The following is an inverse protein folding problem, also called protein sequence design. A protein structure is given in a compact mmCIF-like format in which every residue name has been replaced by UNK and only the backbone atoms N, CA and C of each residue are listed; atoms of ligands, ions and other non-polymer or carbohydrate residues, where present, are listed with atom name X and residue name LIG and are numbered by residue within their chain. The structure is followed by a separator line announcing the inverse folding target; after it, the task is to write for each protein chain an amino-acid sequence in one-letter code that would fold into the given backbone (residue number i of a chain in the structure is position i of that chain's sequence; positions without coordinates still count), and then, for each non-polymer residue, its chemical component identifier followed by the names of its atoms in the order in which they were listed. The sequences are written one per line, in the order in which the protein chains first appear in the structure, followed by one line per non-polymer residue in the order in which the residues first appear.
data_IF_274953494161
#
_entry.id   IF_274953494161
#
_cell.length_a   1.000
_cell.length_b   1.000
_cell.length_c   1.000
_cell.angle_alpha   90.00
_cell.angle_beta   90.00
_cell.angle_gamma   90.00
#
_symmetry.space_group_name_H-M   'P 1'
#
loop_
_entity.id
_entity.type
_entity.pdbx_description
1 polymer ?
#
# COMPACT_ATOMS: atom_id res chain seq x y z
N UNK A 1 13.70 -20.69 -5.31
CA UNK A 1 12.89 -20.23 -5.64
C UNK A 1 12.65 -18.95 -4.52
N UNK A 2 11.89 -20.10 -3.29
CA UNK A 2 10.94 -20.01 -2.10
C UNK A 2 12.25 -18.05 -1.66
N UNK A 3 13.31 -19.15 -1.15
CA UNK A 3 14.64 -17.95 -0.50
C UNK A 3 15.00 -16.30 -1.06
N UNK A 4 14.60 -16.72 -2.52
CA UNK A 4 14.77 -15.47 -3.10
C UNK A 4 13.85 -14.14 -3.13
N UNK A 5 12.57 -14.85 -2.72
CA UNK A 5 11.64 -13.81 -2.57
C UNK A 5 11.43 -13.28 -1.27
N UNK A 6 11.79 -14.30 -0.03
CA UNK A 6 12.37 -13.38 0.89
C UNK A 6 13.12 -12.35 1.12
N UNK A 7 14.16 -13.14 0.33
CA UNK A 7 15.23 -11.53 0.04
C UNK A 7 14.34 -10.75 -0.67
N UNK A 8 13.64 -10.86 -1.35
CA UNK A 8 13.42 -8.82 -2.33
C UNK A 8 12.48 -8.87 -1.30
N UNK A 9 11.67 -9.09 -0.45
CA UNK A 9 11.05 -8.69 0.65
C UNK A 9 11.66 -8.12 1.68
N UNK A 10 12.97 -8.41 2.50
CA UNK A 10 13.68 -8.27 3.00
C UNK A 10 14.39 -7.15 2.42
N UNK A 11 14.69 -6.87 0.95
CA UNK A 11 15.32 -5.98 0.44
C UNK A 11 14.32 -4.43 0.28
N UNK A 12 13.56 -4.60 -0.29
CA UNK A 12 12.18 -3.65 -0.14
C UNK A 12 11.72 -3.17 1.55
N UNK A 13 11.96 -3.87 2.29
CA UNK A 13 11.61 -3.68 3.72
C UNK A 13 12.46 -2.62 4.08
N UNK A 14 13.88 -3.30 3.78
CA UNK A 14 15.08 -2.44 4.01
C UNK A 14 14.98 -1.29 3.49
N UNK A 15 14.83 -0.70 1.99
CA UNK A 15 14.70 0.12 1.16
C UNK A 15 13.67 1.26 1.89
N UNK A 16 12.60 0.34 2.24
CA UNK A 16 11.37 1.36 2.98
C UNK A 16 11.98 1.68 4.08
N UNK A 17 13.04 0.90 4.63
CA UNK A 17 13.62 1.74 6.60
C UNK A 17 14.50 2.22 6.05
N UNK A 18 15.31 2.06 5.05
CA UNK A 18 16.54 3.39 4.63
C UNK A 18 16.30 4.63 3.95
N UNK A 19 14.46 4.52 3.60
CA UNK A 19 13.95 5.41 2.96
C UNK A 19 14.61 6.21 2.01
N UNK A 20 15.42 5.68 0.73
CA UNK A 20 15.83 5.99 -0.58
C UNK A 20 17.22 4.73 -0.47
N UNK A 21 17.78 4.87 -2.06
CA UNK A 21 18.36 3.64 -2.81
C UNK A 21 19.62 3.50 -1.11
N UNK A 22 19.57 1.82 -1.20
CA UNK A 22 20.55 1.47 -0.08
C UNK A 22 21.81 0.70 -0.74
N UNK A 23 22.91 1.22 -0.67
CA UNK A 23 24.21 0.54 -0.93
C UNK A 23 24.07 -0.50 -0.98
N UNK A 24 25.03 -1.30 -2.26
CA UNK A 24 25.41 -2.77 -2.33
C UNK A 24 25.70 -3.34 -1.00
N UNK A 25 26.50 -2.63 0.15
CA UNK A 25 26.99 -3.17 1.17
C UNK A 25 26.03 -3.63 2.16
N UNK A 26 25.01 -2.48 3.11
CA UNK A 26 23.99 -2.36 3.03
C UNK A 26 23.01 -3.62 3.31
N UNK A 27 22.97 -3.49 1.94
CA UNK A 27 21.60 -4.74 1.24
C UNK A 27 22.19 -5.75 1.31
N UNK A 28 23.51 -6.27 1.32
CA UNK A 28 24.32 -8.03 0.77
C UNK A 28 24.37 -8.05 2.49
N UNK A 29 24.93 -7.16 3.47
CA UNK A 29 24.53 -7.43 4.56
C UNK A 29 23.18 -7.82 5.43
N UNK A 30 22.46 -7.02 4.66
CA UNK A 30 20.95 -7.46 5.45
C UNK A 30 20.32 -8.88 4.79
N UNK A 31 20.59 -9.10 3.99
CA UNK A 31 20.40 -10.31 2.93
C UNK A 31 20.84 -11.49 2.88
N UNK A 32 22.57 -11.40 3.37
CA UNK A 32 23.15 -12.20 3.48
C UNK A 32 23.75 -12.49 4.43
N UNK A 33 23.49 -11.96 5.92
CA UNK A 33 24.24 -12.08 7.00
C UNK A 33 26.20 -12.05 7.19
N UNK A 34 26.58 -11.17 5.92
CA UNK A 34 27.73 -10.93 5.72
C UNK A 34 28.65 -9.76 6.42
N UNK A 35 29.43 -10.32 7.31
CA UNK A 35 30.56 -9.24 7.95
C UNK A 35 31.05 -8.10 6.56
N UNK A 36 31.61 -8.59 6.00
CA UNK A 36 32.34 -7.93 4.16
C UNK A 36 32.17 -8.41 3.22
N UNK A 37 31.84 -7.90 2.38
CA UNK A 37 31.57 -8.48 1.24
C UNK A 37 31.88 -7.55 0.04
N UNK A 38 33.10 -8.38 -1.06
CA UNK A 38 33.22 -7.36 -1.93
C UNK A 38 32.51 -6.81 -2.93
N UNK A 39 32.09 -5.39 -2.85
CA UNK A 39 31.24 -4.90 -4.24
C UNK A 39 31.27 -5.61 -5.45
N UNK A 40 31.76 -6.18 -5.85
CA UNK A 40 31.76 -6.80 -7.31
C UNK A 40 30.47 -8.09 -7.00
N UNK A 41 30.82 -9.00 -5.50
CA UNK A 41 30.27 -9.89 -5.39
C UNK A 41 28.99 -9.96 -4.88
N UNK A 42 28.68 -8.13 -3.74
CA UNK A 42 27.24 -8.07 -3.80
C UNK A 42 26.32 -7.67 -4.55
N UNK A 43 27.12 -7.37 -5.77
CA UNK A 43 26.27 -6.74 -7.22
C UNK A 43 25.69 -7.92 -7.64
N UNK A 44 26.23 -8.70 -8.29
CA UNK A 44 26.22 -10.31 -8.61
C UNK A 44 25.25 -10.60 -7.86
N UNK A 45 25.48 -11.19 -6.36
CA UNK A 45 24.04 -11.88 -5.75
C UNK A 45 22.63 -11.05 -5.27
N UNK A 46 22.95 -9.61 -6.07
CA UNK A 46 21.78 -8.87 -5.57
C UNK A 46 21.43 -8.82 -7.00
N UNK A 47 21.52 -8.98 -8.33
CA UNK A 47 21.68 -8.77 -9.51
C UNK A 47 19.68 -9.89 -9.62
N UNK A 48 19.83 -11.08 -9.48
CA UNK A 48 18.97 -11.99 -9.43
C UNK A 48 17.51 -11.39 -8.60
N UNK A 49 18.18 -10.74 -7.46
CA UNK A 49 17.04 -10.33 -6.53
C UNK A 49 16.13 -9.33 -7.39
N UNK A 50 16.66 -7.88 -7.41
CA UNK A 50 17.07 -6.76 -7.92
C UNK A 50 15.56 -6.69 -9.31
N UNK A 51 16.43 -7.65 -10.49
CA UNK A 51 15.51 -7.69 -11.47
C UNK A 51 14.53 -9.03 -11.83
N UNK A 52 14.78 -10.01 -10.19
CA UNK A 52 13.75 -10.77 -10.22
C UNK A 52 12.52 -9.79 -10.03
N UNK A 53 12.37 -8.93 -9.38
CA UNK A 53 11.52 -8.38 -8.52
C UNK A 53 10.78 -6.90 -8.80
N UNK A 54 10.04 -6.77 -9.03
CA UNK A 54 9.57 -5.43 -10.21
C UNK A 54 9.53 -4.31 -9.43
N UNK A 55 8.87 -4.59 -8.29
CA UNK A 55 9.46 -3.48 -6.77
C UNK A 55 10.66 -2.67 -6.25
N UNK A 56 11.62 -3.18 -7.26
CA UNK A 56 12.95 -2.91 -6.61
C UNK A 56 13.31 -2.47 -8.60
N UNK A 57 14.46 -1.24 -7.56
CA UNK A 57 15.21 -0.93 -9.00
C UNK A 57 16.80 -0.48 -8.78
N UNK A 58 17.53 -0.58 -9.61
CA UNK A 58 19.42 -0.44 -9.85
C UNK A 58 19.28 1.43 -9.57
N UNK A 59 19.54 2.07 -8.73
CA UNK A 59 20.08 3.48 -8.39
C UNK A 59 21.24 3.68 -8.54
N UNK A 60 21.99 4.17 -9.80
CA UNK A 60 23.29 3.82 -9.73
C UNK A 60 24.43 2.88 -9.15
N UNK A 61 24.98 2.82 -7.93
CA UNK A 61 25.21 1.96 -7.00
C UNK A 61 24.62 1.07 -5.81
N UNK A 62 23.48 1.88 -6.27
CA UNK A 62 22.75 1.35 -4.77
C UNK A 62 21.30 0.82 -5.37
N UNK A 63 20.69 -0.21 -4.23
CA UNK A 63 19.14 -0.61 -4.78
C UNK A 63 18.12 0.03 -3.69
N UNK A 64 16.77 1.04 -4.92
CA UNK A 64 15.79 1.49 -4.26
C UNK A 64 14.57 0.98 -4.86
N UNK A 65 14.06 1.35 -4.51
CA UNK A 65 12.57 0.95 -5.18
C UNK A 65 12.22 1.76 -6.34
N UNK A 66 11.66 0.56 -7.24
CA UNK A 66 11.40 0.92 -8.63
C UNK A 66 10.41 2.06 -8.43
N UNK A 67 9.94 3.06 -9.74
CA UNK A 67 9.07 4.32 -9.47
C UNK A 67 8.22 3.18 -10.13
N UNK A 68 6.78 3.55 -9.59
CA UNK A 68 5.85 2.76 -10.35
C UNK A 68 5.50 3.06 -11.79
N UNK A 69 5.20 2.10 -12.32
CA UNK A 69 4.43 2.02 -13.65
C UNK A 69 4.06 3.14 -13.88
N UNK A 70 4.22 4.29 -14.76
CA UNK A 70 3.25 5.52 -14.83
C UNK A 70 3.16 6.28 -13.65
N UNK A 71 3.95 6.39 -12.69
CA UNK A 71 4.63 7.23 -11.71
C UNK A 71 4.23 9.14 -12.01
N UNK A 72 4.60 9.60 -13.23
CA UNK A 72 4.63 10.25 -14.35
C UNK A 72 2.78 10.95 -15.00
N UNK A 73 2.50 9.89 -14.98
CA UNK A 73 1.13 10.10 -15.47
C UNK A 73 -0.16 11.19 -14.91
N UNK A 74 -0.35 11.85 -15.59
CA UNK A 74 -1.47 13.01 -15.64
C UNK A 74 -2.14 11.83 -14.65
N UNK A 75 -2.69 12.36 -13.37
CA UNK A 75 -4.21 11.77 -13.09
C UNK A 75 -5.44 11.09 -13.67
N UNK A 76 -5.58 12.26 -14.66
CA UNK A 76 -6.69 12.68 -15.91
C UNK A 76 -6.36 11.48 -17.12
N UNK A 77 -5.10 11.15 -17.23
CA UNK A 77 -4.46 10.34 -18.36
C UNK A 77 -4.24 9.13 -18.23
N UNK A 78 -4.45 8.50 -16.76
CA UNK A 78 -4.02 7.20 -15.91
C UNK A 78 -5.52 6.26 -16.41
N UNK A 79 -5.39 5.02 -16.10
CA UNK A 79 -6.10 4.01 -16.22
C UNK A 79 -5.89 3.60 -14.95
N UNK A 80 -6.77 3.56 -14.20
CA UNK A 80 -7.43 2.58 -12.90
C UNK A 80 -8.30 1.42 -13.30
N UNK A 81 -7.84 0.22 -12.23
CA UNK A 81 -8.87 -0.30 -12.61
C UNK A 81 -9.01 -1.01 -10.26
N UNK A 82 -10.28 -0.45 -10.13
CA UNK A 82 -10.71 -0.70 -9.19
C UNK A 82 -10.75 -2.64 -9.06
N UNK A 83 -10.23 -3.02 -7.93
CA UNK A 83 -10.98 -4.16 -7.48
C UNK A 83 -11.86 -4.46 -6.15
N UNK A 84 -12.77 -5.74 -5.82
CA UNK A 84 -13.19 -6.08 -4.85
C UNK A 84 -12.90 -7.51 -4.64
N UNK A 85 -12.70 -8.15 -3.95
CA UNK A 85 -12.64 -10.20 -3.92
C UNK A 85 -13.82 -10.01 -2.30
N UNK A 86 -14.68 -11.55 -2.92
CA UNK A 86 -15.11 -12.23 -1.96
C UNK A 86 -13.79 -13.47 -1.62
N UNK A 87 -13.67 -13.82 -0.33
CA UNK A 87 -13.37 -14.96 0.14
C UNK A 87 -13.70 -16.19 0.72
N UNK A 88 -13.03 -17.32 1.16
CA UNK A 88 -13.65 -18.24 1.84
C UNK A 88 -13.24 -17.83 3.22
N UNK A 89 -12.23 -16.53 3.30
CA UNK A 89 -11.68 -16.17 4.73
C UNK A 89 -10.85 -15.00 5.00
N UNK A 90 -10.13 -14.87 6.03
CA UNK A 90 -9.45 -13.57 6.18
C UNK A 90 -7.69 -13.67 5.41
N UNK A 91 -7.48 -14.75 4.90
CA UNK A 91 -5.95 -15.47 5.46
C UNK A 91 -5.80 -15.57 3.83
N UNK A 92 -4.76 -14.62 3.40
CA UNK A 92 -4.50 -15.14 1.59
C UNK A 92 -3.37 -17.05 1.95
N UNK A 93 -3.39 -17.63 0.67
CA UNK A 93 -2.59 -18.65 0.97
C UNK A 93 -3.29 -20.02 1.63
N UNK A 94 -3.99 -19.70 2.43
CA UNK A 94 -5.11 -20.66 3.63
C UNK A 94 -6.57 -20.61 3.27
N UNK A 95 -6.68 -19.58 2.96
CA UNK A 95 -8.61 -18.87 2.50
C UNK A 95 -8.01 -19.45 0.51
N UNK A 96 -9.45 -19.40 0.26
CA UNK A 96 -9.65 -18.92 -1.47
C UNK A 96 -10.55 -18.12 -1.91
N UNK A 97 -10.30 -17.44 -3.70
CA UNK A 97 -11.19 -16.31 -4.03
C UNK A 97 -12.31 -17.34 -4.41
N UNK A 98 -13.55 -16.54 -3.85
CA UNK A 98 -15.05 -16.79 -4.57
C UNK A 98 -15.42 -15.91 -5.53
N UNK A 99 -15.12 -14.54 -5.39
CA UNK A 99 -15.52 -13.86 -6.52
C UNK A 99 -14.59 -12.75 -6.84
N UNK A 100 -14.05 -12.65 -8.41
CA UNK A 100 -13.68 -11.35 -8.28
C UNK A 100 -14.81 -10.25 -8.96
N UNK A 101 -14.44 -8.73 -8.40
CA UNK A 101 -15.51 -7.71 -9.33
C UNK A 101 -14.50 -6.69 -9.40
N UNK A 102 -14.62 -5.97 -10.95
CA UNK A 102 -13.62 -4.69 -11.07
C UNK A 102 -14.28 -3.58 -11.80
N UNK A 103 -13.52 -2.53 -12.09
CA UNK A 103 -14.40 -1.50 -12.25
C UNK A 103 -12.94 -1.10 -13.07
N UNK A 104 -12.89 -0.54 -14.35
CA UNK A 104 -11.81 0.22 -15.31
C UNK A 104 -12.33 1.69 -15.55
N UNK A 105 -11.68 2.67 -14.72
CA UNK A 105 -12.05 4.02 -14.67
C UNK A 105 -10.71 4.47 -16.42
N UNK A 106 -11.11 5.63 -17.23
CA UNK A 106 -10.49 5.82 -18.12
C UNK A 106 -10.79 7.44 -17.77
N UNK A 107 -9.68 7.85 -18.17
CA UNK A 107 -10.44 9.64 -18.57
C UNK A 107 -11.24 10.80 -17.06
N UNK A 108 -11.03 9.65 -16.02
CA UNK A 108 -11.82 9.91 -14.69
C UNK A 108 -13.38 9.43 -15.00
N UNK A 109 -13.75 8.67 -15.70
CA UNK A 109 -15.04 7.79 -16.23
C UNK A 109 -14.97 6.41 -16.34
N UNK A 110 -16.18 5.88 -15.86
CA UNK A 110 -16.24 4.19 -16.03
C UNK A 110 -15.84 3.98 -17.29
N UNK A 111 -15.50 2.88 -17.27
CA UNK A 111 -14.95 2.55 -19.03
C UNK A 111 -15.41 0.79 -19.23
N UNK A 112 -15.71 0.15 -18.43
CA UNK A 112 -16.18 -1.05 -18.01
C UNK A 112 -15.90 -1.83 -16.81
N UNK A 113 -16.79 -2.90 -16.69
CA UNK A 113 -16.35 -3.93 -15.33
C UNK A 113 -16.01 -5.05 -16.05
N UNK A 114 -15.40 -6.00 -14.80
CA UNK A 114 -15.03 -7.63 -15.10
C UNK A 114 -15.43 -8.06 -13.94
N UNK A 115 -16.51 -9.20 -13.67
CA UNK A 115 -17.07 -10.26 -12.69
C UNK A 115 -16.97 -11.62 -13.27
N UNK A 116 -16.29 -12.46 -12.28
CA UNK A 116 -16.46 -13.59 -11.93
C UNK A 116 -16.48 -13.99 -10.67
N UNK A 117 -17.19 -15.26 -10.49
CA UNK A 117 -17.40 -16.37 -9.64
C UNK A 117 -16.06 -17.37 -10.02
N UNK A 118 -15.54 -17.76 -8.74
CA UNK A 118 -14.32 -18.66 -8.65
C UNK A 118 -14.43 -19.68 -7.45
N UNK A 119 -14.18 -20.88 -8.28
CA UNK A 119 -14.02 -22.17 -8.01
C UNK A 119 -13.01 -22.03 -6.37
N UNK A 120 -12.98 -21.82 -5.20
CA UNK A 120 -11.97 -22.30 -4.53
C UNK A 120 -11.59 -23.14 -4.26
N UNK A 121 -11.48 -24.49 -4.78
CA UNK A 121 -11.52 -25.86 -4.24
C UNK A 121 -11.56 -26.23 -3.08
N UNK A 122 -12.77 -25.44 -2.09
CA UNK A 122 -13.11 -25.72 -0.78
C UNK A 122 -14.20 -25.52 -0.58
N UNK A 123 -14.73 -25.64 0.19
CA UNK A 123 -16.00 -25.67 1.21
C UNK A 123 -15.86 -24.00 1.45
N UNK A 124 -17.22 -23.40 0.84
CA UNK A 124 -17.60 -21.73 1.38
C UNK A 124 -18.48 -21.80 2.77
N UNK A 125 -17.47 -21.18 3.80
CA UNK A 125 -17.93 -20.97 5.13
C UNK A 125 -19.46 -20.23 5.36
N UNK A 126 -20.65 -21.29 6.01
CA UNK A 126 -21.72 -20.08 5.95
C UNK A 126 -22.59 -18.91 6.35
N UNK A 127 -21.13 -18.53 7.05
CA UNK A 127 -21.45 -17.04 7.83
C UNK A 127 -20.63 -16.37 6.32
N UNK A 128 -20.21 -16.87 5.41
CA UNK A 128 -19.11 -16.22 4.56
C UNK A 128 -20.71 -16.37 3.36
N UNK A 129 -21.27 -16.91 3.50
CA UNK A 129 -22.30 -17.31 2.00
C UNK A 129 -23.64 -16.76 2.42
N UNK A 130 -23.94 -16.46 4.21
CA UNK A 130 -25.27 -15.31 4.38
C UNK A 130 -24.21 -14.02 4.73
N UNK A 131 -23.34 -13.99 4.43
CA UNK A 131 -22.77 -12.21 4.29
C UNK A 131 -22.86 -11.80 2.25
N UNK A 132 -22.42 -12.48 1.60
CA UNK A 132 -22.16 -12.60 0.33
C UNK A 132 -23.70 -12.78 -0.62
N UNK A 133 -24.18 -13.60 0.15
CA UNK A 133 -25.20 -14.54 -0.88
C UNK A 133 -25.01 -15.35 -1.96
N UNK A 134 -23.83 -15.74 -2.03
CA UNK A 134 -22.68 -16.52 -2.67
C UNK A 134 -23.50 -17.86 -2.62
N UNK A 135 -24.20 -19.14 -3.35
CA UNK A 135 -24.49 -20.18 -3.18
C UNK A 135 -23.63 -21.13 -3.36
N UNK A 136 -22.93 -21.99 -2.29
CA UNK A 136 -22.10 -23.04 -2.58
C UNK A 136 -22.16 -23.86 -3.92
N UNK A 137 -23.31 -23.61 -4.46
CA UNK A 137 -23.71 -24.63 -5.74
C UNK A 137 -23.10 -24.21 -6.55
N UNK A 138 -22.99 -22.36 -6.95
CA UNK A 138 -22.84 -21.70 -7.70
C UNK A 138 -21.30 -21.51 -7.80
N UNK A 139 -20.47 -22.01 -7.28
CA UNK A 139 -18.93 -21.97 -7.32
C UNK A 139 -18.22 -23.73 -8.02
N UNK A 140 -19.61 -24.56 -7.72
CA UNK A 140 -18.84 -25.85 -8.65
C UNK A 140 -18.30 -25.07 -9.96
N UNK A 141 -19.15 -25.09 -10.90
CA UNK A 141 -18.77 -24.23 -11.98
C UNK A 141 -18.49 -23.28 -12.50
N UNK A 142 -18.20 -22.38 -11.34
CA UNK A 142 -16.91 -21.37 -11.46
C UNK A 142 -15.58 -21.77 -11.94
N UNK A 143 -14.84 -20.85 -12.70
CA UNK A 143 -13.80 -21.30 -12.85
C UNK A 143 -12.42 -21.30 -11.78
N UNK A 144 -11.70 -22.11 -12.24
CA UNK A 144 -10.61 -21.99 -10.89
C UNK A 144 -9.49 -20.45 -10.64
N UNK A 145 -8.89 -20.57 -9.83
CA UNK A 145 -8.66 -19.44 -9.67
C UNK A 145 -7.68 -18.56 -10.47
N UNK A 146 -7.11 -20.04 -10.97
CA UNK A 146 -5.28 -20.02 -11.99
C UNK A 146 -5.89 -19.19 -13.16
N UNK A 147 -7.45 -19.20 -13.72
CA UNK A 147 -8.13 -19.23 -14.48
C UNK A 147 -9.03 -17.39 -14.37
N UNK A 148 -9.40 -17.38 -13.49
CA UNK A 148 -10.23 -16.37 -13.03
C UNK A 148 -8.93 -15.22 -12.81
N UNK A 149 -8.05 -15.48 -12.27
CA UNK A 149 -7.09 -14.24 -11.78
C UNK A 149 -6.51 -14.09 -13.45
N UNK A 150 -6.02 -14.92 -14.29
CA UNK A 150 -5.33 -14.53 -15.80
C UNK A 150 -6.23 -13.95 -16.38
N UNK A 151 -7.80 -13.75 -16.50
CA UNK A 151 -8.60 -13.28 -16.86
C UNK A 151 -8.51 -11.53 -16.10
N UNK A 152 -8.54 -11.36 -15.27
CA UNK A 152 -8.29 -10.29 -14.39
C UNK A 152 -7.17 -9.74 -14.76
N UNK A 153 -6.31 -10.26 -14.76
CA UNK A 153 -5.06 -9.78 -15.41
C UNK A 153 -4.90 -9.14 -16.53
N UNK A 154 -5.89 -9.75 -17.60
CA UNK A 154 -6.16 -9.47 -19.10
C UNK A 154 -6.99 -8.21 -19.20
N UNK A 155 -7.84 -7.82 -18.13
CA UNK A 155 -8.65 -7.21 -18.11
C UNK A 155 -8.02 -6.23 -17.52
N UNK A 156 -7.10 -5.63 -16.35
CA UNK A 156 -6.08 -4.72 -15.71
C UNK A 156 -5.04 -4.29 -16.48
N UNK A 157 -4.51 -5.22 -17.31
CA UNK A 157 -3.13 -4.67 -18.08
C UNK A 157 -2.40 -3.87 -17.41
N UNK A 158 -1.59 -3.14 -17.68
CA UNK A 158 -0.83 -2.27 -17.34
C UNK A 158 -1.11 -0.73 -15.91
N UNK A 159 -2.77 -1.12 -15.93
CA UNK A 159 -3.87 -0.49 -15.04
C UNK A 159 -2.90 0.19 -13.24
N UNK A 160 -3.34 1.56 -13.01
CA UNK A 160 -3.02 1.56 -11.46
C UNK A 160 -4.04 0.88 -10.78
N UNK A 161 -3.79 -0.37 -9.76
CA UNK A 161 -4.75 -0.99 -9.36
C UNK A 161 -5.44 -0.13 -8.09
N UNK A 162 -6.58 -0.20 -7.83
CA UNK A 162 -6.83 0.35 -6.81
C UNK A 162 -7.85 -1.19 -5.73
N UNK A 163 -7.88 -0.95 -4.66
CA UNK A 163 -8.60 -1.48 -3.53
C UNK A 163 -9.49 -0.75 -2.48
N UNK A 164 -10.12 -0.96 -1.41
CA UNK A 164 -10.20 -0.57 -0.51
C UNK A 164 -9.78 -1.68 0.88
N UNK A 165 -8.72 -0.89 1.58
CA UNK A 165 -8.11 -1.82 2.03
C UNK A 165 -7.31 -2.93 1.46
N UNK A 166 -6.70 -2.36 0.45
CA UNK A 166 -5.67 -3.32 -0.61
C UNK A 166 -5.09 -4.33 -0.32
N UNK A 167 -4.53 -4.37 0.67
CA UNK A 167 -3.64 -5.52 1.36
C UNK A 167 -4.17 -6.54 0.99
N UNK A 168 -5.88 -6.27 1.78
CA UNK A 168 -6.67 -7.79 1.88
C UNK A 168 -6.48 -8.64 0.55
N UNK A 169 -6.96 -7.70 -0.33
CA UNK A 169 -7.38 -8.21 -2.02
C UNK A 169 -6.66 -8.84 -2.79
N UNK A 170 -5.09 -7.61 -2.41
CA UNK A 170 -4.17 -7.91 -3.61
C UNK A 170 -3.21 -8.83 -2.72
N UNK A 171 -3.24 -8.88 -1.81
CA UNK A 171 -2.91 -10.64 -0.53
C UNK A 171 -3.32 -12.09 -1.44
N UNK A 172 -4.69 -11.52 -1.98
CA UNK A 172 -4.83 -12.81 -2.55
C UNK A 172 -4.40 -12.94 -4.05
N UNK A 173 -4.56 -11.82 -4.92
CA UNK A 173 -4.25 -11.90 -6.11
C UNK A 173 -2.69 -11.93 -5.97
N UNK A 174 -1.96 -11.72 -5.28
CA UNK A 174 -0.85 -11.92 -5.06
C UNK A 174 0.09 -13.50 -5.25
N UNK A 175 -0.79 -14.07 -4.40
CA UNK A 175 -1.16 -15.75 -4.27
C UNK A 175 -1.15 -16.58 -5.46
N UNK A 176 -2.34 -15.92 -5.93
CA UNK A 176 -2.24 -16.70 -7.31
C UNK A 176 -1.60 -15.86 -8.68
N UNK A 177 -0.82 -15.05 -8.43
CA UNK A 177 -0.28 -14.18 -9.43
C UNK A 177 1.12 -15.60 -9.28
N UNK A 178 1.59 -15.45 -8.23
CA UNK A 178 2.68 -16.10 -7.90
C UNK A 178 2.90 -17.21 -8.14
N UNK A 179 2.00 -18.20 -8.09
CA UNK A 179 1.63 -19.89 -8.63
C UNK A 179 1.70 -19.71 -10.19
N UNK A 180 0.83 -18.54 -10.98
CA UNK A 180 0.65 -18.39 -12.06
C UNK A 180 1.94 -18.06 -12.79
N UNK A 181 2.56 -17.28 -12.38
CA UNK A 181 3.97 -16.64 -13.10
C UNK A 181 5.13 -16.76 -12.07
N UNK A 182 5.10 -17.70 -11.21
CA UNK A 182 6.29 -17.62 -10.50
C UNK A 182 6.82 -15.54 -9.94
N UNK A 183 6.23 -14.78 -10.21
CA UNK A 183 6.48 -13.53 -9.71
C UNK A 183 5.05 -12.73 -8.97
N UNK A 184 4.94 -11.76 -8.56
CA UNK A 184 4.41 -10.76 -8.19
C UNK A 184 3.48 -10.11 -8.79
N UNK A 185 2.26 -9.49 -8.01
CA UNK A 185 1.66 -8.44 -9.03
C UNK A 185 2.18 -6.89 -8.76
N UNK A 186 2.37 -6.33 -10.14
CA UNK A 186 3.80 -5.38 -10.34
C UNK A 186 3.07 -4.60 -10.66
N UNK A 187 1.92 -3.63 -9.80
CA UNK A 187 0.95 -2.46 -9.95
C UNK A 187 1.32 -1.14 -9.48
N UNK A 188 1.15 -0.17 -9.40
CA UNK A 188 1.05 0.48 -8.87
C UNK A 188 -0.23 0.76 -8.09
N UNK A 189 0.00 0.77 -6.53
CA UNK A 189 -1.21 0.49 -5.74
C UNK A 189 -1.48 1.51 -5.12
N UNK A 190 -2.65 1.97 -5.32
CA UNK A 190 -3.69 2.78 -4.29
C UNK A 190 -4.61 2.50 -3.29
N UNK A 191 -4.59 2.69 -2.66
CA UNK A 191 -5.51 1.95 -1.41
C UNK A 191 -6.57 3.39 -0.76
N UNK A 192 -7.71 3.01 -1.05
CA UNK A 192 -8.47 4.22 -0.28
C UNK A 192 -8.86 4.43 0.35
N UNK A 193 -8.59 3.54 1.89
CA UNK A 193 -8.83 3.63 2.95
C UNK A 193 -7.56 4.70 3.59
N UNK A 194 -6.32 4.32 3.19
CA UNK A 194 -5.31 5.41 3.25
C UNK A 194 -5.42 6.94 2.70
N UNK A 195 -5.48 7.44 1.24
CA UNK A 195 -6.29 8.28 0.78
C UNK A 195 -7.06 8.73 1.63
N UNK A 196 -8.40 7.78 2.09
CA UNK A 196 -9.54 9.08 2.79
C UNK A 196 -9.02 9.43 4.04
N UNK A 197 -8.13 8.65 4.71
CA UNK A 197 -7.82 9.16 5.99
C UNK A 197 -6.74 10.12 5.83
N UNK A 198 -6.50 10.12 4.96
CA UNK A 198 -5.52 11.66 4.63
C UNK A 198 -6.42 12.91 4.36
N UNK A 199 -6.85 12.39 3.08
CA UNK A 199 -7.92 13.91 2.70
C UNK A 199 -9.36 14.61 3.13
N UNK A 200 -9.67 12.97 4.07
CA UNK A 200 -10.52 13.46 4.98
C UNK A 200 -10.38 13.70 6.08
N UNK A 201 -9.30 13.84 6.58
CA UNK A 201 -8.77 14.13 8.20
C UNK A 201 -9.53 15.47 8.84
N UNK A 202 -10.43 15.08 9.72
CA UNK A 202 -11.12 15.83 10.44
C UNK A 202 -12.36 16.14 9.89
N UNK A 203 -12.68 15.69 9.01
CA UNK A 203 -14.27 15.32 8.29
C UNK A 203 -14.71 14.21 8.18
N UNK A 204 -13.69 13.11 8.42
CA UNK A 204 -14.44 12.13 8.41
C UNK A 204 -13.69 10.59 9.07
N UNK A 205 -13.88 10.78 10.01
CA UNK A 205 -13.64 9.62 11.48
C UNK A 205 -13.58 8.11 10.38
N UNK A 206 -14.86 7.49 10.12
CA UNK A 206 -14.66 6.64 9.25
C UNK A 206 -14.42 5.81 8.07
N UNK A 207 -13.41 5.21 8.00
CA UNK A 207 -13.01 4.98 6.53
C UNK A 207 -13.10 3.57 5.96
N UNK A 208 -14.49 3.06 6.58
CA UNK A 208 -15.29 1.88 5.83
C UNK A 208 -15.84 2.06 4.64
N UNK A 209 -16.24 1.47 3.95
CA UNK A 209 -16.21 1.31 2.34
C UNK A 209 -18.03 1.95 2.76
N UNK A 210 -19.09 0.97 3.33
CA UNK A 210 -19.51 1.41 3.86
C UNK A 210 -20.01 3.14 4.03
N UNK A 211 -19.36 3.41 5.08
CA UNK A 211 -19.18 4.75 5.72
C UNK A 211 -18.61 5.51 4.81
N UNK A 212 -17.66 5.78 3.88
CA UNK A 212 -17.40 6.34 2.86
C UNK A 212 -18.30 6.42 1.80
N UNK A 213 -19.00 5.22 1.52
CA UNK A 213 -20.14 5.51 0.38
C UNK A 213 -20.91 6.13 0.83
N UNK A 214 -21.67 6.47 2.12
CA UNK A 214 -22.39 6.77 2.67
C UNK A 214 -22.21 8.75 2.78
N UNK A 215 -20.88 9.06 2.97
CA UNK A 215 -20.12 9.88 3.11
C UNK A 215 -20.49 10.65 1.80
N UNK A 216 -19.75 10.68 0.66
CA UNK A 216 -19.86 10.79 -0.50
C UNK A 216 -21.26 11.35 -1.54
N UNK A 217 -21.78 9.62 -0.97
CA UNK A 217 -23.08 9.69 -1.43
C UNK A 217 -23.44 8.58 -2.70
N UNK A 218 -22.75 7.47 -3.05
CA UNK A 218 -22.63 6.62 -3.71
C UNK A 218 -23.56 6.33 -4.42
N UNK A 219 -24.04 5.99 -6.15
CA UNK A 219 -25.03 5.20 -6.18
C UNK A 219 -24.94 3.72 -6.03
N UNK A 220 -23.59 3.24 -5.82
CA UNK A 220 -23.25 1.87 -5.54
C UNK A 220 -23.23 1.99 -4.20
N UNK A 221 -24.24 1.19 -3.84
CA UNK A 221 -24.17 0.88 -2.45
C UNK A 221 -23.35 -0.68 -1.91
N UNK A 222 -22.38 -0.49 -0.79
CA UNK A 222 -21.28 -1.93 -0.65
C UNK A 222 -22.82 -2.60 0.11
N UNK A 223 -22.97 -4.11 -0.55
CA UNK A 223 -23.35 -5.08 -0.02
C UNK A 223 -23.14 -6.39 -0.15
N UNK A 224 -21.41 -6.48 -0.24
CA UNK A 224 -20.89 -8.22 0.30
C UNK A 224 -20.81 -8.76 -1.48
N UNK A 225 -21.13 -7.91 -2.14
CA UNK A 225 -21.16 -8.32 -3.87
C UNK A 225 -19.92 -7.94 -4.35
N UNK A 226 -18.78 -8.30 -5.19
CA UNK A 226 -17.47 -8.03 -5.18
C UNK A 226 -17.33 -6.70 -6.24
N UNK A 227 -18.34 -6.86 -7.40
CA UNK A 227 -18.47 -5.66 -8.44
C UNK A 227 -19.32 -4.44 -7.75
N UNK A 228 -20.44 -4.64 -7.26
CA UNK A 228 -20.90 -3.69 -6.69
C UNK A 228 -19.74 -2.80 -5.67
N UNK A 229 -19.20 -3.73 -4.51
CA UNK A 229 -18.43 -3.26 -3.83
C UNK A 229 -17.50 -2.36 -4.87
N UNK A 230 -16.91 -2.89 -5.66
CA UNK A 230 -15.39 -2.59 -6.78
C UNK A 230 -16.10 -1.13 -6.92
N UNK A 231 -17.52 -1.01 -7.61
CA UNK A 231 -18.11 0.45 -7.97
C UNK A 231 -18.33 1.06 -7.04
N UNK A 232 -18.81 0.91 -6.30
CA UNK A 232 -19.24 1.92 -4.89
C UNK A 232 -17.46 2.03 -4.56
N UNK A 233 -16.93 1.50 -4.61
CA UNK A 233 -14.97 2.24 -4.60
C UNK A 233 -14.48 2.92 -5.57
N UNK A 234 -14.64 2.76 -6.70
CA UNK A 234 -14.62 3.56 -8.01
C UNK A 234 -14.83 4.76 -7.43
N UNK A 235 -16.58 5.17 -7.33
CA UNK A 235 -17.08 6.28 -7.19
C UNK A 235 -16.45 6.81 -6.00
N UNK A 236 -15.87 6.70 -5.01
CA UNK A 236 -15.31 7.26 -4.10
C UNK A 236 -13.72 7.57 -4.46
N UNK A 237 -13.14 6.59 -5.36
CA UNK A 237 -11.92 6.94 -5.57
C UNK A 237 -11.94 8.22 -6.49
N UNK A 238 -13.18 8.54 -7.51
CA UNK A 238 -12.91 9.48 -8.28
C UNK A 238 -13.41 10.92 -7.37
N UNK A 239 -14.13 10.78 -6.54
CA UNK A 239 -13.97 11.88 -5.49
C UNK A 239 -12.95 12.20 -4.95
N UNK A 240 -12.22 10.90 -3.64
CA UNK A 240 -10.69 10.87 -3.47
C UNK A 240 -9.46 11.70 -4.52
N UNK A 241 -9.67 11.30 -5.76
CA UNK A 241 -8.89 12.21 -6.79
C UNK A 241 -8.90 13.43 -7.22
N UNK A 242 -10.52 14.20 -7.07
CA UNK A 242 -10.76 15.58 -7.00
C UNK A 242 -10.34 16.18 -5.77
N UNK A 243 -10.13 15.67 -4.50
CA UNK A 243 -9.64 16.09 -3.40
C UNK A 243 -8.34 15.79 -3.50
N UNK A 244 -7.77 15.27 -4.11
CA UNK A 244 -5.97 14.84 -4.07
C UNK A 244 -5.65 15.90 -4.98
N UNK A 245 -6.06 16.41 -6.58
CA UNK A 245 -5.91 17.44 -7.18
C UNK A 245 -6.40 18.48 -6.17
N UNK A 246 -7.03 18.80 -5.59
CA UNK A 246 -7.27 20.52 -4.44
C UNK A 246 -6.23 20.14 -3.74
N UNK A 247 -5.17 19.71 -3.16
CA UNK A 247 -4.22 19.06 -2.23
C UNK A 247 -3.07 19.38 -3.40
N UNK A 248 -2.76 19.80 -4.42
CA UNK A 248 -1.94 19.86 -6.04
C UNK A 248 -1.23 18.48 -5.77
N UNK A 249 -1.91 17.51 -5.95
CA UNK A 249 -1.24 16.18 -6.66
C UNK A 249 -1.65 16.21 -8.21
N UNK A 250 -0.58 15.95 -9.12
CA UNK A 250 -0.73 16.06 -10.61
C UNK A 250 -0.31 14.64 -11.09
N UNK A 251 -0.21 13.54 -10.06
CA UNK A 251 0.29 12.54 -10.75
C UNK A 251 0.23 11.48 -10.11
N UNK A 252 0.25 10.31 -10.90
CA UNK A 252 -0.53 8.87 -10.28
C UNK A 252 1.00 8.66 -9.05
N UNK A 253 2.07 8.81 -9.32
CA UNK A 253 3.35 8.91 -8.48
C UNK A 253 2.98 9.19 -7.21
N UNK A 254 2.27 10.72 -6.89
CA UNK A 254 2.08 11.51 -5.94
C UNK A 254 0.79 10.64 -5.32
N UNK A 255 -0.31 10.03 -6.01
CA UNK A 255 -1.95 9.43 -5.27
C UNK A 255 -1.30 8.08 -4.41
N UNK A 256 -0.19 7.30 -5.39
CA UNK A 256 -0.04 6.59 -4.74
C UNK A 256 0.76 6.28 -3.73
N UNK A 257 1.28 7.90 -3.41
CA UNK A 257 2.29 8.40 -2.40
C UNK A 257 1.45 8.71 -1.01
N UNK A 258 0.23 9.72 -1.28
CA UNK A 258 -0.43 9.58 -0.88
C UNK A 258 -1.57 8.63 -0.07
N UNK A 259 -1.46 7.18 -0.97
CA UNK A 259 -2.70 6.42 -0.21
C UNK A 259 -1.52 5.65 0.60
N UNK A 260 0.12 5.76 0.61
CA UNK A 260 0.44 5.38 1.73
C UNK A 260 0.21 5.36 3.09
N UNK A 261 0.48 3.65 3.82
CA UNK A 261 -0.04 3.70 5.39
C UNK A 261 1.14 4.87 6.05
N UNK A 262 0.85 5.24 7.01
CA UNK A 262 1.48 6.16 7.79
C UNK A 262 2.94 5.95 8.50
N UNK A 263 3.32 4.61 8.52
CA UNK A 263 4.16 4.21 8.90
C UNK A 263 5.45 3.97 8.05
N UNK A 264 5.66 3.94 6.68
CA UNK A 264 6.01 4.66 5.38
C UNK A 264 6.31 5.68 5.32
N UNK A 265 5.45 7.04 6.65
CA UNK A 265 5.81 8.38 6.16
C UNK A 265 6.64 8.76 7.35
N UNK A 266 6.31 8.10 8.85
CA UNK A 266 7.13 8.16 10.18
C UNK A 266 8.55 8.20 10.29
N UNK A 267 8.82 6.91 9.83
CA UNK A 267 9.90 5.79 9.59
C UNK A 267 11.59 6.83 9.46
N UNK A 268 11.19 8.19 8.81
CA UNK A 268 12.18 9.03 8.29
C UNK A 268 12.54 10.47 9.60
N UNK A 269 11.57 9.88 10.52
CA UNK A 269 11.97 11.19 11.21
C UNK A 269 12.92 10.59 12.61
N UNK A 270 13.05 9.04 12.38
CA UNK A 270 14.29 8.07 13.12
C UNK A 270 15.74 9.11 13.05
N UNK A 271 15.95 10.07 11.78
CA UNK A 271 17.30 10.87 12.17
C UNK A 271 17.11 12.12 12.95
N UNK A 272 15.93 12.36 13.31
CA UNK A 272 15.90 13.89 14.13
C UNK A 272 15.99 12.98 15.94
N UNK A 273 16.15 11.61 15.87
CA UNK A 273 15.73 10.73 17.22
C UNK A 273 17.25 9.61 16.93
N UNK A 274 17.98 9.73 16.20
CA UNK A 274 19.05 8.67 15.88
C UNK A 274 20.14 9.00 17.12
N UNK A 275 20.28 9.94 17.72
CA UNK A 275 21.39 10.28 18.25
C UNK A 275 20.62 10.67 20.30
N UNK A 276 19.16 10.21 20.09
CA UNK A 276 18.67 10.43 21.62
C UNK A 276 19.29 9.43 22.28
N UNK A 277 19.39 10.00 23.62
CA UNK A 277 19.64 9.16 24.82
C UNK A 277 18.88 8.40 25.31
N UNK A 278 18.67 6.98 25.79
CA UNK A 278 17.26 6.44 26.39
C UNK A 278 17.25 6.81 28.03
N UNK A 279 17.86 7.98 28.09
CA UNK A 279 18.43 8.59 29.97
C UNK A 279 17.37 9.63 30.30
N UNK A 280 17.25 10.29 31.73
CA UNK A 280 16.12 11.49 31.76
C UNK A 280 17.01 12.35 31.54
N UNK A 281 16.08 13.66 30.86
CA UNK A 281 16.61 15.08 30.57
C UNK A 281 15.74 15.69 29.82
N UNK A 282 16.22 16.62 29.49
CA UNK A 282 15.31 18.24 28.96
C UNK A 282 15.91 17.91 27.37
N UNK A 283 15.15 18.50 26.40
CA UNK A 283 15.24 18.31 25.20
C UNK A 283 14.57 19.49 24.40
N UNK A 284 14.77 20.20 23.13
CA UNK A 284 14.45 21.20 22.56
C UNK A 284 13.87 20.74 21.25
N UNK A 285 13.12 21.14 20.07
CA UNK A 285 12.69 21.61 19.28
C UNK A 285 13.26 22.87 18.41
N UNK A 286 13.91 22.84 17.30
CA UNK A 286 14.58 24.02 16.98
C UNK A 286 13.74 24.37 15.59
N UNK A 287 14.15 25.16 15.08
CA UNK A 287 13.83 25.56 13.59
C UNK A 287 15.06 25.66 13.14
N UNK A 288 14.92 26.06 11.76
CA UNK A 288 16.50 25.90 10.65
C UNK A 288 17.29 27.36 11.31
N UNK A 289 16.43 28.68 11.82
CA UNK A 289 17.26 29.56 12.37
C UNK A 289 18.10 29.27 14.05
N UNK A 290 17.78 28.26 14.17
CA UNK A 290 18.19 27.78 15.69
C UNK A 290 17.03 28.69 16.96
N UNK A 291 16.17 29.27 16.62
CA UNK A 291 15.11 29.04 17.24
C UNK A 291 14.63 28.47 17.97
N UNK A 292 14.37 28.66 19.81
CA UNK A 292 13.64 27.23 20.37
C UNK A 292 12.10 27.83 20.06
N UNK A 293 11.48 26.58 19.52
CA UNK A 293 10.05 25.96 19.41
C UNK A 293 9.46 25.49 20.29
N UNK A 294 10.24 24.87 21.34
CA UNK A 294 9.39 23.78 22.04
C UNK A 294 10.23 23.14 23.20
N UNK A 295 10.26 23.59 24.44
CA UNK A 295 11.09 22.47 25.27
C UNK A 295 10.08 21.42 25.87
N UNK A 296 10.74 20.33 26.32
CA UNK A 296 10.25 19.07 27.23
C UNK A 296 10.96 18.03 27.87
N UNK A 297 10.66 17.75 29.22
CA UNK A 297 11.40 16.65 29.70
C UNK A 297 10.54 15.56 29.55
N UNK A 298 11.81 13.99 30.13
CA UNK A 298 11.02 12.90 29.89
C UNK A 298 12.32 12.45 31.04
N UNK A 299 11.85 10.95 31.62
CA UNK A 299 12.59 10.04 31.77
C UNK A 299 13.64 8.93 31.09
N UNK A 300 12.74 9.57 30.03
CA UNK A 300 13.33 8.31 29.05
C UNK A 300 12.96 9.57 27.61
N UNK A 301 14.26 9.98 27.21
CA UNK A 301 14.34 10.43 26.32
C UNK A 301 14.12 10.18 24.66
N UNK A 302 14.30 9.23 24.14
CA UNK A 302 14.53 8.55 22.54
C UNK A 302 13.09 8.11 23.25
N UNK A 303 12.74 7.51 24.09
CA UNK A 303 10.85 6.93 24.16
C UNK A 303 9.95 8.40 23.67
N UNK A 304 10.52 9.14 24.70
CA UNK A 304 9.58 9.96 24.55
C UNK A 304 9.42 10.84 23.77
N UNK A 305 10.60 11.11 22.66
CA UNK A 305 10.83 11.73 21.20
C UNK A 305 10.28 11.07 20.00
N UNK A 306 10.30 9.63 20.20
CA UNK A 306 9.67 8.65 19.50
C UNK A 306 7.95 8.25 19.96
N UNK A 307 7.42 8.56 20.67
CA UNK A 307 5.97 8.87 21.12
C UNK A 307 5.18 10.50 20.49
N UNK A 308 5.93 11.43 19.98
CA UNK A 308 5.46 12.54 19.28
C UNK A 308 5.14 12.35 17.99
N UNK A 309 6.18 10.82 17.32
CA UNK A 309 5.59 10.60 16.31
C UNK A 309 4.68 9.48 16.13
N UNK A 310 4.18 8.64 17.13
CA UNK A 310 3.11 7.85 17.43
C UNK A 310 2.08 8.11 17.04
N UNK A 311 1.50 9.43 18.38
CA UNK A 311 -0.14 9.32 18.13
C UNK A 311 -0.69 10.33 17.17
N UNK A 312 -1.49 10.39 17.29
CA UNK A 312 -2.81 11.27 16.15
C UNK A 312 -3.06 12.93 16.62
N UNK A 313 -3.15 13.38 18.17
CA UNK A 313 -3.00 14.39 18.10
C UNK A 313 -1.77 14.70 19.39
N UNK A 314 -1.57 15.52 19.48
CA UNK A 314 0.09 16.49 20.20
C UNK A 314 -0.39 17.46 20.89
N UNK A 315 0.19 17.96 21.87
CA UNK A 315 -0.83 19.55 22.47
C UNK A 315 0.03 20.51 21.18
N UNK A 316 -0.64 21.08 20.61
CA UNK A 316 -0.71 22.45 19.54
C UNK A 316 0.61 22.94 19.55
N UNK A 317 1.21 22.92 20.76
CA UNK A 317 2.77 23.56 20.80
C UNK A 317 3.57 22.63 20.18
N UNK A 318 3.12 21.46 20.21
CA UNK A 318 4.42 20.15 20.25
C UNK A 318 4.12 20.11 18.14
N UNK A 319 2.57 19.96 18.01
CA UNK A 319 2.54 20.12 16.84
C UNK A 319 2.86 21.57 15.89
N UNK A 320 3.38 22.45 16.31
CA UNK A 320 3.45 23.52 15.46
C UNK A 320 5.16 23.21 15.72
N UNK A 321 5.52 22.99 17.10
CA UNK A 321 6.94 22.89 16.72
C UNK A 321 7.36 21.78 15.86
N UNK A 322 6.44 20.85 15.63
CA UNK A 322 6.87 19.63 14.57
C UNK A 322 6.42 19.68 13.17
N UNK A 323 6.03 20.44 12.72
CA UNK A 323 5.27 21.27 11.30
C UNK A 323 6.02 22.31 10.93
N UNK A 324 6.69 22.87 11.89
CA UNK A 324 8.19 24.02 11.58
C UNK A 324 9.29 23.04 11.58
N UNK A 325 9.76 21.88 11.74
CA UNK A 325 11.28 20.92 11.53
C UNK A 325 11.02 20.53 10.21
N UNK A 326 9.65 20.69 9.38
CA UNK A 326 9.30 20.01 8.25
C UNK A 326 9.38 21.23 6.84
N UNK A 327 10.31 22.32 7.48
CA UNK A 327 10.94 23.64 6.30
C UNK A 327 11.35 24.10 6.73
#
# INVERSE_FOLDING_TARGET
MQLAFDSADRLVELVHARRGPVSLEDAARTLFALRHVPVGLARELLTDVVEGDTRLAWRGAAVGLADPPGARTPLEQATYVVVDLETTGLRPGSAGICEIGAVRIRELEPAGSFETLVNPRRPLPAPISALTGIEPSALRGAPPAELAVRRFLDFAGDAVLVAHNARFDLGFLDVEVERLTGRRLAAPVVDTVWLARRLLAGRQKRVGLSSLAYFFGTAAQPCHRALADAEATAEILLALVGLAQETGATTVGQLVDLSAPRARRLAGKDRLIAGAPSTPGVYLFRDRHEQVLYVGRARDLRARLRSYFRTERQRPAVEAALAALER
#
